data_IF_563349294057
#
_entry.id   IF_563349294057
#
_cell.length_a   1.000
_cell.length_b   1.000
_cell.length_c   1.000
_cell.angle_alpha   90.00
_cell.angle_beta   90.00
_cell.angle_gamma   90.00
#
_symmetry.space_group_name_H-M   'P 1'
#
loop_
_entity.id
_entity.type
_entity.pdbx_description
1 polymer ?
#
# COMPACT_ATOMS: atom_id res chain seq x y z
N UNK A 1 -24.69 9.44 -13.46
CA UNK A 1 -23.71 8.18 -13.94
C UNK A 1 -23.59 7.47 -12.73
N UNK A 2 -23.56 6.13 -12.49
CA UNK A 2 -22.75 5.87 -10.96
C UNK A 2 -21.54 5.56 -11.22
N UNK A 3 -20.67 6.19 -10.05
CA UNK A 3 -18.63 6.01 -10.22
C UNK A 3 -18.92 4.35 -9.31
N UNK A 4 -17.76 3.50 -9.37
CA UNK A 4 -17.55 2.70 -8.67
C UNK A 4 -16.03 2.83 -7.97
N UNK A 5 -16.32 2.98 -6.79
CA UNK A 5 -15.15 3.47 -5.97
C UNK A 5 -14.60 2.83 -4.84
N UNK A 6 -12.89 2.97 -4.84
CA UNK A 6 -12.26 2.36 -4.29
C UNK A 6 -11.95 3.58 -2.86
N UNK A 7 -11.23 2.75 -1.44
CA UNK A 7 -10.93 3.32 -0.83
C UNK A 7 -9.37 2.66 -0.52
N UNK A 8 -8.39 2.78 -0.49
CA UNK A 8 -6.78 2.69 -0.34
C UNK A 8 -6.27 3.05 0.97
N UNK A 9 -5.98 2.64 1.51
CA UNK A 9 -4.66 2.74 2.78
C UNK A 9 -3.38 2.50 2.31
N UNK A 10 -2.52 3.77 2.02
CA UNK A 10 -1.49 4.02 1.52
C UNK A 10 0.18 3.75 2.86
N UNK A 11 0.72 2.93 3.16
CA UNK A 11 1.50 2.86 4.15
C UNK A 11 2.92 3.43 3.42
N UNK A 12 3.86 3.69 4.51
CA UNK A 12 5.06 4.31 4.64
C UNK A 12 6.09 3.78 3.36
N UNK A 13 7.17 4.62 2.34
CA UNK A 13 7.80 3.58 2.29
C UNK A 13 8.77 2.88 3.09
N UNK A 14 9.29 1.78 2.78
CA UNK A 14 9.76 0.59 3.74
C UNK A 14 10.86 0.95 4.44
N UNK A 15 11.34 0.43 6.03
CA UNK A 15 12.25 1.11 6.43
C UNK A 15 13.73 1.09 6.37
N UNK A 16 13.75 2.00 5.57
CA UNK A 16 15.73 2.32 4.90
C UNK A 16 16.51 1.15 5.71
N UNK A 17 16.90 0.91 6.83
CA UNK A 17 17.78 -0.04 7.62
C UNK A 17 17.31 -1.58 7.21
N UNK A 18 16.39 -1.76 8.27
CA UNK A 18 15.58 -3.26 7.64
C UNK A 18 15.86 -3.73 6.38
N UNK A 19 15.46 -3.10 5.31
CA UNK A 19 15.40 -3.50 3.95
C UNK A 19 16.66 -4.01 3.26
N UNK A 20 17.63 -3.46 3.73
CA UNK A 20 19.05 -3.56 3.20
C UNK A 20 19.31 -4.82 3.90
N UNK A 21 19.48 -4.28 5.57
CA UNK A 21 20.11 -5.61 6.24
C UNK A 21 19.13 -7.61 6.29
N UNK A 22 17.52 -7.63 5.49
CA UNK A 22 16.76 -8.72 5.43
C UNK A 22 17.15 -9.02 3.99
N UNK A 23 18.48 -8.66 3.22
CA UNK A 23 18.57 -9.00 1.91
C UNK A 23 17.31 -8.54 0.94
N UNK A 24 16.47 -7.52 1.09
CA UNK A 24 15.14 -7.44 0.51
C UNK A 24 14.38 -8.24 0.52
N UNK A 25 14.10 -8.54 1.63
CA UNK A 25 13.02 -9.91 2.02
C UNK A 25 12.53 -9.27 3.08
N UNK A 26 12.29 -8.72 3.87
CA UNK A 26 10.91 -8.10 5.02
C UNK A 26 11.30 -6.59 4.23
N UNK A 27 10.21 -6.30 3.72
CA UNK A 27 9.52 -5.03 3.87
C UNK A 27 8.45 -4.13 5.07
N UNK A 28 9.06 -3.86 5.98
CA UNK A 28 8.42 -3.19 7.22
C UNK A 28 8.03 -1.42 6.76
N UNK A 29 6.82 -1.52 6.71
CA UNK A 29 6.10 0.06 6.51
C UNK A 29 5.26 0.39 8.09
N UNK A 30 5.05 1.60 7.94
CA UNK A 30 3.92 2.18 8.87
C UNK A 30 2.68 2.54 8.56
N UNK A 31 1.69 2.05 9.15
CA UNK A 31 0.24 2.20 9.22
C UNK A 31 0.15 3.67 9.51
N UNK A 32 -0.07 4.67 8.30
CA UNK A 32 -0.24 6.17 8.35
C UNK A 32 -1.73 6.45 8.82
N UNK A 33 -2.62 5.82 9.19
CA UNK A 33 -4.15 6.20 9.27
C UNK A 33 -4.68 6.87 8.57
N UNK A 34 -5.62 7.66 8.94
CA UNK A 34 -6.61 8.65 7.87
C UNK A 34 -6.00 9.02 7.00
N UNK A 35 -4.91 9.78 7.15
CA UNK A 35 -4.06 10.73 6.96
C UNK A 35 -3.12 10.63 5.33
N UNK A 36 -3.29 9.05 5.03
CA UNK A 36 -3.18 8.05 4.09
C UNK A 36 -4.20 7.34 3.40
N UNK A 37 -5.45 7.73 3.31
CA UNK A 37 -6.40 7.26 2.68
C UNK A 37 -6.97 7.62 1.71
N UNK A 38 -7.05 7.14 0.45
CA UNK A 38 -7.28 7.62 -1.02
C UNK A 38 -8.18 7.30 -1.19
N UNK A 39 -9.23 7.65 -1.71
CA UNK A 39 -10.51 7.48 -2.88
C UNK A 39 -9.99 7.62 -4.35
N UNK A 40 -9.84 6.25 -4.80
CA UNK A 40 -10.06 6.13 -6.38
C UNK A 40 -11.04 5.72 -7.10
N UNK A 41 -10.99 6.35 -8.11
CA UNK A 41 -11.34 5.26 -9.35
C UNK A 41 -11.21 3.62 -9.52
N UNK A 42 -12.53 2.85 -9.64
CA UNK A 42 -11.91 1.50 -9.47
C UNK A 42 -11.19 0.91 -10.76
N UNK A 43 -11.53 1.67 -11.75
CA UNK A 43 -10.96 1.41 -13.13
C UNK A 43 -9.38 1.67 -13.22
N UNK A 44 -9.05 2.24 -12.49
CA UNK A 44 -7.39 2.45 -11.92
C UNK A 44 -6.23 1.63 -11.38
N UNK A 45 -7.37 0.81 -10.85
CA UNK A 45 -6.46 -0.98 -10.22
C UNK A 45 -6.08 -1.32 -11.31
N UNK A 46 -4.39 -1.57 -11.68
CA UNK A 46 -4.35 -2.30 -12.48
C UNK A 46 -4.29 -3.71 -12.11
N UNK A 47 -4.01 -3.80 -10.93
CA UNK A 47 -3.77 -5.49 -10.05
C UNK A 47 -3.85 -5.17 -9.00
N UNK A 48 -3.90 -6.69 -8.15
CA UNK A 48 -4.10 -6.55 -6.66
C UNK A 48 -3.19 -7.59 -6.37
N UNK A 49 -2.20 -7.28 -5.42
CA UNK A 49 -1.47 -8.47 -5.20
C UNK A 49 -1.25 -8.94 -3.54
N UNK A 50 -1.76 -10.36 -3.12
CA UNK A 50 -1.55 -10.08 -2.35
C UNK A 50 -0.11 -10.97 -1.37
N UNK A 51 0.47 -10.34 -0.06
CA UNK A 51 1.61 -10.56 0.06
C UNK A 51 1.16 -11.86 1.12
N UNK A 52 1.94 -13.13 1.31
CA UNK A 52 1.53 -13.73 2.25
C UNK A 52 2.64 -14.31 3.67
N UNK A 53 1.68 -13.71 4.46
CA UNK A 53 3.11 -13.88 6.14
C UNK A 53 3.61 -14.87 6.08
#
# INVERSE_FOLDING_TARGET
KVHSLAVISVFSPPDCDLLPQSFQTVYACHYQGDHALLVIDIEQIESVILIIP
#
